data_IF_114488074744
#
_entry.id   IF_114488074744
#
_cell.length_a   1.000
_cell.length_b   1.000
_cell.length_c   1.000
_cell.angle_alpha   90.00
_cell.angle_beta   90.00
_cell.angle_gamma   90.00
#
_symmetry.space_group_name_H-M   'P 1'
#
loop_
_entity.id
_entity.type
_entity.pdbx_description
1 polymer ?
#
# COMPACT_ATOMS: atom_id res chain seq x y z
N UNK A 1 18.01 -0.37 -3.80
CA UNK A 1 18.03 0.26 -2.56
C UNK A 1 17.90 -1.34 -1.49
N UNK A 2 15.88 -1.43 -2.07
CA UNK A 2 15.24 -2.23 -1.43
C UNK A 2 15.82 -3.78 -1.75
N UNK A 3 15.86 -3.95 -3.05
CA UNK A 3 16.32 -5.60 -3.35
C UNK A 3 17.72 -5.71 -3.26
N UNK A 4 18.57 -4.85 -2.95
CA UNK A 4 19.62 -5.17 -2.65
C UNK A 4 19.95 -5.32 -0.92
N UNK A 5 18.90 -4.80 -0.18
CA UNK A 5 18.83 -4.68 1.48
C UNK A 5 17.87 -6.05 1.86
N UNK A 6 17.28 -6.71 0.91
CA UNK A 6 16.91 -7.97 0.88
C UNK A 6 17.80 -9.18 0.62
N UNK A 7 18.30 -9.27 -0.39
CA UNK A 7 19.50 -10.10 -0.46
C UNK A 7 20.61 -10.02 0.49
N UNK A 8 20.74 -8.95 1.30
CA UNK A 8 21.48 -8.77 2.20
C UNK A 8 20.35 -9.42 3.66
N UNK A 9 19.91 -9.67 3.35
CA UNK A 9 18.94 -10.31 5.01
C UNK A 9 19.19 -11.47 4.24
N UNK A 10 18.38 -12.17 3.08
CA UNK A 10 18.49 -13.70 2.88
C UNK A 10 20.36 -14.34 3.36
N UNK A 11 21.00 -13.25 2.88
CA UNK A 11 22.15 -13.85 3.43
C UNK A 11 22.56 -13.81 5.08
N UNK A 12 22.52 -13.02 5.19
CA UNK A 12 22.87 -12.48 6.74
C UNK A 12 21.63 -13.65 8.05
N UNK A 13 20.77 -14.05 7.93
CA UNK A 13 19.54 -14.78 8.51
C UNK A 13 19.14 -15.61 7.34
N UNK A 14 19.10 -17.02 8.94
CA UNK A 14 18.55 -18.35 8.50
C UNK A 14 17.44 -18.04 7.85
N UNK A 15 16.81 -18.14 9.06
CA UNK A 15 15.08 -17.74 9.24
C UNK A 15 14.43 -16.50 8.24
N UNK A 16 15.19 -15.57 7.94
CA UNK A 16 14.84 -14.96 6.52
C UNK A 16 14.49 -15.75 5.63
N UNK A 17 15.91 -16.43 5.44
CA UNK A 17 15.86 -17.21 4.29
C UNK A 17 15.12 -17.97 4.01
N UNK A 18 14.80 -18.70 4.99
CA UNK A 18 13.89 -20.33 5.03
C UNK A 18 12.47 -19.29 4.69
N UNK A 19 11.95 -18.34 5.26
CA UNK A 19 11.04 -17.51 5.40
C UNK A 19 10.24 -17.02 3.40
N UNK A 20 11.38 -17.59 2.72
CA UNK A 20 11.63 -17.01 1.42
C UNK A 20 11.63 -17.86 0.59
N UNK A 21 12.06 -19.54 1.15
CA UNK A 21 12.30 -20.34 0.55
C UNK A 21 11.53 -21.55 -0.16
N UNK A 22 10.98 -22.02 -1.36
CA UNK A 22 9.88 -22.78 -1.35
C UNK A 22 10.51 -24.39 -1.09
N UNK A 23 9.83 -24.99 -0.42
CA UNK A 23 9.57 -26.48 -0.13
C UNK A 23 9.65 -27.21 -1.42
N UNK A 24 10.98 -28.28 -0.72
CA UNK A 24 11.78 -29.15 -1.84
C UNK A 24 12.28 -28.54 -3.36
N UNK A 25 12.46 -27.21 -3.44
CA UNK A 25 13.05 -26.72 -4.41
C UNK A 25 14.68 -26.24 -3.67
N UNK A 26 16.10 -26.55 -4.70
CA UNK A 26 17.04 -26.45 -4.18
C UNK A 26 17.20 -25.10 -3.42
N UNK A 27 18.10 -24.65 -2.75
CA UNK A 27 18.37 -22.93 -2.58
C UNK A 27 19.17 -22.81 -3.89
N UNK A 28 20.01 -23.18 -4.35
CA UNK A 28 20.95 -22.84 -5.87
C UNK A 28 19.39 -22.60 -6.60
N UNK A 29 18.36 -22.82 -6.56
CA UNK A 29 17.34 -22.12 -7.46
C UNK A 29 16.89 -21.31 -7.31
N UNK A 30 17.04 -20.55 -6.29
CA UNK A 30 16.76 -19.28 -5.47
C UNK A 30 18.39 -17.98 -5.84
N UNK A 31 18.97 -18.47 -5.19
CA UNK A 31 20.14 -17.89 -5.74
C UNK A 31 20.45 -18.07 -7.04
N UNK A 32 20.18 -18.72 -8.10
CA UNK A 32 20.00 -18.22 -9.99
C UNK A 32 19.23 -16.59 -10.18
N UNK A 33 18.40 -16.54 -9.01
CA UNK A 33 17.69 -15.30 -9.02
C UNK A 33 18.67 -14.11 -8.76
N UNK A 34 19.93 -14.18 -7.67
CA UNK A 34 20.57 -13.40 -7.36
C UNK A 34 21.44 -11.93 -8.18
N UNK A 35 21.95 -11.96 -9.38
CA UNK A 35 22.33 -11.84 -10.63
C UNK A 35 21.54 -10.80 -11.48
N UNK A 36 20.30 -11.60 -11.86
CA UNK A 36 18.98 -11.18 -12.65
C UNK A 36 18.52 -10.06 -11.82
N UNK A 37 18.52 -10.21 -10.63
CA UNK A 37 17.59 -9.14 -9.98
C UNK A 37 18.92 -8.22 -9.40
N UNK A 38 19.91 -8.41 -9.26
CA UNK A 38 20.68 -7.15 -8.70
C UNK A 38 21.24 -6.49 -10.08
N UNK A 39 21.39 -6.95 -11.01
CA UNK A 39 21.90 -6.54 -12.44
C UNK A 39 20.71 -5.39 -13.21
N UNK A 40 19.44 -6.43 -13.69
CA UNK A 40 18.46 -6.13 -14.36
C UNK A 40 17.53 -5.54 -13.37
N UNK A 41 17.17 -5.81 -11.93
CA UNK A 41 16.22 -5.17 -11.32
C UNK A 41 16.78 -3.83 -10.54
N UNK A 42 17.94 -4.16 -10.02
CA UNK A 42 18.32 -3.33 -8.67
C UNK A 42 19.22 -1.80 -9.28
N UNK A 43 20.03 -2.67 -9.96
CA UNK A 43 20.62 -1.42 -11.00
C UNK A 43 19.88 -0.90 -11.97
N UNK A 44 18.82 -1.62 -13.11
CA UNK A 44 18.51 -0.88 -13.77
C UNK A 44 17.28 0.26 -13.11
N UNK A 45 16.86 0.14 -11.56
CA UNK A 45 15.77 1.10 -11.06
C UNK A 45 16.74 2.22 -10.77
N UNK A 46 18.12 1.64 -10.21
CA UNK A 46 19.10 2.97 -9.83
C UNK A 46 19.17 4.21 -11.17
N UNK A 47 19.72 3.23 -12.22
CA UNK A 47 19.58 3.71 -13.65
C UNK A 47 18.68 4.88 -14.33
N UNK A 48 17.25 4.62 -14.02
CA UNK A 48 15.90 4.91 -13.72
C UNK A 48 15.57 6.27 -13.19
N UNK A 49 16.69 6.25 -11.47
CA UNK A 49 16.35 7.03 -11.04
C UNK A 49 17.10 8.31 -11.07
N UNK A 50 17.63 8.20 -11.94
CA UNK A 50 18.61 8.91 -12.65
C UNK A 50 18.79 9.72 -14.18
N UNK A 51 17.83 8.84 -15.12
CA UNK A 51 17.30 8.65 -16.42
C UNK A 51 16.03 8.54 -17.02
N UNK A 52 15.21 9.42 -17.57
CA UNK A 52 14.09 9.25 -17.90
C UNK A 52 13.88 8.71 -19.15
N UNK A 53 14.12 7.22 -19.06
CA UNK A 53 14.17 6.13 -19.95
C UNK A 53 13.47 5.35 -20.27
N UNK A 54 12.36 5.35 -20.93
CA UNK A 54 10.87 4.96 -21.21
C UNK A 54 11.16 3.29 -21.55
N UNK A 55 11.53 3.18 -22.45
CA UNK A 55 12.55 1.71 -22.69
C UNK A 55 12.82 0.78 -21.09
N UNK A 56 13.47 1.28 -20.26
CA UNK A 56 14.23 0.80 -19.27
C UNK A 56 13.02 0.56 -18.30
N UNK A 57 12.14 1.07 -18.49
CA UNK A 57 10.23 0.68 -17.50
C UNK A 57 10.01 -0.76 -17.71
N UNK A 58 10.18 -0.72 -19.12
CA UNK A 58 9.15 -1.78 -19.87
C UNK A 58 10.72 -3.17 -19.45
N UNK A 59 11.77 -2.83 -19.73
CA UNK A 59 12.75 -3.60 -19.47
C UNK A 59 12.37 -4.46 -17.85
N UNK A 60 12.67 -3.30 -16.96
CA UNK A 60 12.33 -3.41 -15.34
C UNK A 60 10.94 -4.37 -15.03
N UNK A 61 9.81 -4.43 -15.75
CA UNK A 61 8.34 -4.24 -15.44
C UNK A 61 8.80 -6.00 -16.05
N UNK A 62 9.79 -6.26 -17.48
CA UNK A 62 9.52 -7.82 -17.96
C UNK A 62 10.72 -8.44 -17.07
N UNK A 63 11.23 -8.07 -16.63
CA UNK A 63 12.25 -8.76 -15.25
C UNK A 63 11.27 -9.19 -13.89
N UNK A 64 10.63 -8.35 -13.70
CA UNK A 64 9.42 -8.57 -12.53
C UNK A 64 8.78 -9.20 -12.88
N UNK A 65 7.94 -9.25 -14.25
CA UNK A 65 6.92 -10.32 -14.74
C UNK A 65 8.09 -11.72 -14.52
N UNK A 66 8.81 -12.13 -15.15
CA UNK A 66 9.54 -13.11 -15.26
C UNK A 66 9.90 -13.70 -14.26
N UNK A 67 10.06 -13.17 -12.96
CA UNK A 67 10.51 -13.71 -11.73
C UNK A 67 8.87 -14.04 -10.86
N UNK A 68 7.89 -13.13 -11.32
CA UNK A 68 6.45 -12.87 -10.65
C UNK A 68 5.88 -14.64 -11.05
N UNK A 69 6.08 -15.19 -12.42
CA UNK A 69 5.72 -16.21 -12.81
C UNK A 69 6.40 -17.28 -12.29
N UNK A 70 7.78 -16.63 -12.22
CA UNK A 70 8.82 -18.54 -11.50
C UNK A 70 7.73 -18.78 -10.33
N UNK A 71 8.06 -17.59 -9.26
CA UNK A 71 7.26 -17.49 -8.38
C UNK A 71 6.32 -18.40 -7.90
N UNK A 72 5.15 -17.44 -8.75
CA UNK A 72 3.75 -17.79 -8.87
C UNK A 72 3.32 -19.71 -8.92
N UNK A 73 4.53 -20.19 -9.64
CA UNK A 73 4.23 -21.44 -10.71
C UNK A 73 5.26 -22.29 -9.63
N UNK A 74 6.42 -22.17 -8.37
CA UNK A 74 7.18 -22.50 -7.45
C UNK A 74 6.30 -22.63 -6.62
N UNK A 75 5.76 -21.88 -6.14
CA UNK A 75 4.28 -21.75 -5.21
C UNK A 75 3.03 -22.54 -5.28
N UNK A 76 2.64 -22.79 -6.81
CA UNK A 76 1.63 -23.53 -7.56
C UNK A 76 2.33 -25.35 -6.90
N UNK A 77 3.39 -25.27 -7.49
CA UNK A 77 4.01 -26.88 -7.44
C UNK A 77 4.50 -26.89 -6.19
N UNK A 78 4.83 -26.50 -4.97
CA UNK A 78 5.09 -27.01 -3.52
C UNK A 78 4.68 -26.31 -2.90
N UNK A 79 3.21 -25.51 -2.80
CA UNK A 79 1.93 -25.04 -1.80
C UNK A 79 3.08 -24.75 -0.93
N UNK A 80 4.10 -24.03 -1.28
CA UNK A 80 5.14 -23.11 0.02
C UNK A 80 4.95 -21.62 -0.75
N UNK A 81 6.26 -21.33 -0.30
CA UNK A 81 6.34 -19.86 -0.53
C UNK A 81 5.73 -18.89 -0.76
N UNK A 82 4.56 -18.50 -0.22
CA UNK A 82 3.63 -17.35 -0.29
C UNK A 82 4.17 -15.77 -0.27
N UNK A 83 4.90 -15.69 0.97
CA UNK A 83 5.62 -14.59 1.15
C UNK A 83 6.71 -14.54 -0.29
N UNK A 84 7.16 -15.00 -1.25
CA UNK A 84 8.35 -14.61 -1.80
C UNK A 84 6.97 -14.31 -3.27
N UNK A 85 6.48 -14.99 -3.39
CA UNK A 85 4.98 -15.03 -4.61
C UNK A 85 4.73 -13.64 -4.10
N UNK A 86 4.29 -13.54 -3.20
CA UNK A 86 3.33 -12.38 -2.82
C UNK A 86 4.27 -10.90 -2.83
N UNK A 87 5.42 -11.05 -2.49
CA UNK A 87 6.39 -9.97 -2.80
C UNK A 87 6.69 -9.86 -3.95
N UNK A 88 7.01 -10.70 -4.86
CA UNK A 88 7.16 -10.75 -6.75
C UNK A 88 5.86 -10.58 -7.20
N UNK A 89 4.53 -10.46 -6.74
CA UNK A 89 3.05 -9.94 -7.16
C UNK A 89 3.06 -8.68 -6.58
N UNK A 90 3.40 -7.71 -5.62
CA UNK A 90 3.72 -6.86 -5.26
C UNK A 90 4.34 -5.81 -6.45
N UNK A 91 5.77 -6.60 -6.19
CA UNK A 91 6.58 -5.75 -7.23
C UNK A 91 6.19 -5.74 -8.56
N UNK A 92 5.81 -6.63 -8.77
CA UNK A 92 4.98 -6.37 -10.32
C UNK A 92 4.09 -5.24 -10.83
N UNK A 93 2.84 -5.73 -9.72
CA UNK A 93 2.00 -4.52 -9.49
C UNK A 93 2.22 -3.04 -9.62
N UNK A 94 3.33 -2.92 -8.51
CA UNK A 94 3.77 -1.60 -8.66
C UNK A 94 4.65 -1.08 -9.58
N UNK A 95 5.58 -1.71 -10.53
CA UNK A 95 5.85 -1.32 -11.13
C UNK A 95 5.11 -1.17 -12.98
N UNK A 96 3.64 -1.81 -13.21
CA UNK A 96 2.77 -2.03 -13.72
C UNK A 96 1.86 -0.49 -13.34
N UNK A 97 1.66 0.07 -12.52
CA UNK A 97 1.56 1.41 -11.76
C UNK A 97 2.71 2.68 -12.52
N UNK A 98 4.02 2.40 -12.24
CA UNK A 98 4.66 3.18 -12.75
C UNK A 98 4.64 3.49 -14.67
N UNK A 99 4.82 2.54 -14.74
CA UNK A 99 4.64 1.87 -16.30
C UNK A 99 3.26 2.60 -16.99
N UNK A 100 2.23 2.36 -16.28
CA UNK A 100 1.09 2.88 -17.04
C UNK A 100 -0.16 3.49 -15.48
N UNK A 101 0.58 4.64 -15.63
CA UNK A 101 -0.22 5.35 -14.26
C UNK A 101 -1.80 5.71 -14.92
N UNK A 102 -1.72 6.35 -15.99
CA UNK A 102 -2.92 6.74 -17.03
C UNK A 102 -4.37 5.57 -16.89
N UNK A 103 -3.93 4.25 -16.47
CA UNK A 103 -5.12 3.25 -16.08
C UNK A 103 -5.46 3.31 -15.03
N UNK A 104 -5.15 3.93 -14.01
CA UNK A 104 -5.21 3.77 -12.96
C UNK A 104 -6.23 5.09 -12.24
N UNK A 105 -5.80 6.22 -12.69
CA UNK A 105 -6.87 7.24 -12.70
C UNK A 105 -7.85 7.51 -13.45
N UNK A 106 -8.98 7.40 -12.70
CA UNK A 106 -9.79 7.79 -13.89
C UNK A 106 -11.48 8.76 -12.64
N UNK A 107 -11.49 9.12 -13.35
CA UNK A 107 -12.94 10.09 -12.84
C UNK A 107 -14.71 9.18 -12.97
N UNK A 108 -15.14 9.21 -11.89
CA UNK A 108 -16.34 7.94 -11.56
C UNK A 108 -17.41 8.70 -12.79
N UNK A 109 -18.08 7.78 -13.20
CA UNK A 109 -19.02 7.92 -14.39
C UNK A 109 -20.17 8.08 -13.92
N UNK A 110 -20.68 7.84 -12.56
CA UNK A 110 -21.66 7.56 -11.84
C UNK A 110 -22.00 8.67 -11.03
N UNK A 111 -23.17 9.49 -10.65
CA UNK A 111 -23.38 10.46 -9.93
C UNK A 111 -24.55 9.94 -9.08
N UNK A 112 -24.91 8.59 -9.03
CA UNK A 112 -25.68 8.06 -7.94
C UNK A 112 -24.77 7.99 -6.75
N UNK A 113 -25.35 8.38 -5.55
CA UNK A 113 -24.66 8.07 -4.09
C UNK A 113 -24.95 6.61 -3.61
N UNK A 114 -26.24 5.82 -4.25
CA UNK A 114 -26.38 4.42 -3.72
C UNK A 114 -25.27 3.18 -4.39
N UNK A 115 -25.05 4.24 -5.59
CA UNK A 115 -23.81 3.30 -6.45
C UNK A 115 -22.39 2.93 -5.92
N UNK A 116 -22.18 4.51 -5.98
CA UNK A 116 -20.36 5.27 -5.46
C UNK A 116 -20.53 4.43 -3.58
N UNK A 117 -21.41 4.50 -3.02
CA UNK A 117 -21.55 3.68 -1.85
C UNK A 117 -21.42 2.08 -1.99
N UNK A 118 -22.02 1.28 -2.99
CA UNK A 118 -21.64 0.04 -2.88
C UNK A 118 -20.61 -0.37 -3.15
N UNK A 119 -20.12 0.54 -4.38
CA UNK A 119 -19.09 0.51 -4.93
C UNK A 119 -17.43 0.23 -3.67
N UNK A 120 -17.76 1.59 -3.01
CA UNK A 120 -16.76 2.11 -1.75
C UNK A 120 -16.96 0.85 -1.07
N UNK A 121 -18.01 0.60 -0.93
CA UNK A 121 -18.17 -1.03 0.61
C UNK A 121 -17.14 -2.07 0.06
N UNK A 122 -17.67 -2.89 -1.19
CA UNK A 122 -17.31 -3.49 -2.23
C UNK A 122 -15.49 -3.40 -2.09
N UNK A 123 -14.95 -1.95 -2.31
CA UNK A 123 -13.51 -1.96 -2.47
C UNK A 123 -12.88 -1.91 -0.86
N UNK A 124 -13.66 -1.64 -0.03
CA UNK A 124 -12.54 -1.38 1.30
C UNK A 124 -12.80 -2.28 1.80
N UNK A 125 -13.99 -3.68 1.78
CA UNK A 125 -14.15 -5.04 1.81
C UNK A 125 -12.27 -5.72 0.90
N UNK A 126 -12.26 -5.34 0.01
CA UNK A 126 -11.38 -6.24 -0.80
C UNK A 126 -9.99 -5.50 -0.17
N UNK A 127 -9.94 -4.34 0.12
CA UNK A 127 -8.37 -3.90 0.04
C UNK A 127 -8.04 -4.37 1.42
N UNK A 128 -9.12 -4.20 2.66
CA UNK A 128 -9.42 -4.40 3.97
C UNK A 128 -8.73 -6.12 3.90
N UNK A 129 -9.58 -6.77 3.42
CA UNK A 129 -9.03 -8.62 3.59
C UNK A 129 -7.82 -8.52 2.95
N UNK A 130 -7.06 -8.13 1.43
CA UNK A 130 -5.93 -8.05 1.37
C UNK A 130 -4.71 -7.73 2.48
N UNK A 131 -5.33 -6.26 2.82
CA UNK A 131 -4.00 -5.51 3.77
C UNK A 131 -3.96 -5.54 4.72
N UNK A 132 -4.98 -6.23 5.55
CA UNK A 132 -5.30 -6.34 7.17
C UNK A 132 -5.63 -8.21 7.45
N UNK A 133 -5.72 -8.78 6.47
CA UNK A 133 -5.99 -10.36 6.68
C UNK A 133 -5.58 -11.39 5.61
N UNK A 134 -4.95 -11.14 4.00
CA UNK A 134 -4.48 -11.53 3.51
C UNK A 134 -2.46 -11.58 3.69
N UNK A 135 -2.32 -10.25 3.83
CA UNK A 135 -0.85 -10.15 4.06
C UNK A 135 -0.32 -10.35 5.63
N UNK A 136 -0.86 -10.27 6.62
CA UNK A 136 -0.68 -10.33 7.70
C UNK A 136 -0.62 -12.17 8.08
N UNK A 137 -1.44 -12.58 7.15
CA UNK A 137 -1.38 -14.25 7.29
C UNK A 137 -1.09 -14.40 6.37
N UNK A 138 0.15 -13.97 5.80
CA UNK A 138 1.37 -14.69 4.97
C UNK A 138 2.79 -13.71 5.71
N UNK A 139 2.71 -13.18 6.62
CA UNK A 139 3.78 -12.78 7.11
C UNK A 139 3.38 -13.78 8.57
N UNK A 140 2.77 -14.03 9.28
CA UNK A 140 2.46 -14.80 10.43
C UNK A 140 2.92 -16.07 10.38
N UNK A 141 2.40 -16.51 9.12
CA UNK A 141 2.62 -18.05 8.24
C UNK A 141 4.11 -18.42 8.12
N UNK A 142 4.66 -17.24 7.08
CA UNK A 142 6.51 -17.45 7.04
C UNK A 142 7.37 -17.22 8.19
N UNK A 143 6.57 -16.40 9.02
CA UNK A 143 7.80 -16.46 10.47
C UNK A 143 7.41 -17.41 11.56
N UNK A 144 6.40 -18.46 11.23
CA UNK A 144 6.39 -19.16 12.36
C UNK A 144 5.48 -18.77 13.74
N UNK A 145 4.54 -17.36 13.41
CA UNK A 145 3.96 -16.62 14.86
C UNK A 145 1.89 -16.70 14.69
N UNK A 146 1.76 -17.71 13.31
CA UNK A 146 0.68 -18.02 13.46
C UNK A 146 0.27 -18.88 14.72
N UNK A 147 0.14 -17.77 16.17
CA UNK A 147 -0.65 -18.60 17.20
C UNK A 147 -1.61 -17.81 17.65
N UNK A 148 -2.26 -18.36 18.60
CA UNK A 148 -4.04 -17.19 18.88
C UNK A 148 -2.97 -16.53 20.07
N UNK A 149 -3.85 -15.09 19.84
CA UNK A 149 -3.53 -14.17 20.53
C UNK A 149 -3.36 -14.41 22.00
N UNK A 150 -2.55 -13.63 22.85
CA UNK A 150 -2.57 -14.32 24.46
C UNK A 150 -3.42 -13.54 24.89
N UNK A 151 -4.45 -13.51 25.76
CA UNK A 151 -5.74 -12.80 26.24
C UNK A 151 -5.12 -11.84 27.48
N UNK A 152 -4.68 -10.63 27.04
CA UNK A 152 -4.31 -9.81 28.12
C UNK A 152 -4.33 -8.18 27.61
N UNK A 153 -3.77 -7.32 27.98
CA UNK A 153 -4.23 -6.03 28.39
C UNK A 153 -3.59 -5.04 26.62
N UNK A 154 -2.75 -6.10 25.79
CA UNK A 154 -1.86 -5.71 24.76
C UNK A 154 -3.47 -6.31 23.50
N UNK A 155 -4.02 -6.99 24.16
CA UNK A 155 -5.50 -7.54 23.09
C UNK A 155 -6.43 -6.70 23.11
N UNK A 156 -6.85 -6.08 24.51
CA UNK A 156 -8.31 -4.84 24.43
C UNK A 156 -6.97 -3.19 23.68
N UNK A 157 -5.90 -3.25 24.25
CA UNK A 157 -5.73 -2.26 23.42
C UNK A 157 -5.68 -2.48 22.01
N UNK A 158 -4.73 -3.23 21.44
CA UNK A 158 -5.03 -3.49 19.86
C UNK A 158 -6.67 -3.59 19.40
N UNK A 159 -7.72 -4.10 20.29
CA UNK A 159 -8.22 -3.99 19.72
C UNK A 159 -9.38 -2.92 19.32
N UNK A 160 -9.26 -1.84 20.28
CA UNK A 160 -9.62 -0.16 20.52
C UNK A 160 -9.09 0.58 19.75
N UNK A 161 -7.51 -0.12 19.16
CA UNK A 161 -6.40 1.01 18.82
C UNK A 161 -7.23 1.09 17.14
N UNK A 162 -7.34 -0.86 16.82
CA UNK A 162 -7.92 -1.54 15.35
C UNK A 162 -9.32 -0.70 14.62
N UNK A 163 -10.54 -0.66 16.34
CA UNK A 163 -11.86 0.16 15.57
C UNK A 163 -11.72 1.32 15.74
N UNK A 164 -10.77 2.07 16.60
CA UNK A 164 -10.88 3.75 16.28
C UNK A 164 -10.41 4.04 14.78
N UNK A 165 -9.02 3.15 14.41
CA UNK A 165 -8.87 3.36 12.99
C UNK A 165 -9.73 2.41 11.80
N UNK A 166 -10.50 1.66 12.22
CA UNK A 166 -11.52 1.19 11.19
C UNK A 166 -12.67 2.21 11.20
N UNK A 167 -13.02 3.05 12.44
CA UNK A 167 -13.76 4.39 12.53
C UNK A 167 -13.71 5.28 11.97
N UNK A 168 -12.00 5.71 12.08
CA UNK A 168 -11.58 6.60 10.92
C UNK A 168 -11.29 6.43 9.26
N UNK A 169 -11.44 5.36 8.64
CA UNK A 169 -11.45 4.94 7.34
C UNK A 169 -12.65 4.59 6.47
N UNK A 170 -13.47 4.29 7.79
CA UNK A 170 -15.33 4.37 7.35
C UNK A 170 -16.17 5.67 7.11
N UNK A 171 -15.38 6.46 8.57
CA UNK A 171 -15.96 8.08 8.67
C UNK A 171 -15.06 9.00 7.21
N UNK A 172 -13.92 8.42 7.12
CA UNK A 172 -13.46 8.93 5.38
C UNK A 172 -13.91 8.46 4.27
N UNK A 173 -14.43 7.21 4.36
CA UNK A 173 -15.06 6.84 3.18
C UNK A 173 -16.69 7.34 2.94
N UNK A 174 -16.81 7.58 3.92
CA UNK A 174 -18.13 7.90 3.97
C UNK A 174 -18.12 9.46 3.37
N UNK A 175 -17.57 10.13 3.85
CA UNK A 175 -17.17 11.48 3.49
C UNK A 175 -16.66 11.74 1.42
N UNK A 176 -16.32 10.66 1.63
CA UNK A 176 -15.46 10.96 0.10
C UNK A 176 -16.66 10.10 -0.90
N UNK A 177 -17.52 9.48 -0.33
CA UNK A 177 -18.98 8.92 -1.55
C UNK A 177 -19.79 9.90 -1.18
N UNK A 178 -20.13 10.87 0.29
CA UNK A 178 -21.08 11.71 -0.45
C UNK A 178 -20.98 13.05 -0.87
N UNK A 179 -19.68 13.94 -0.53
CA UNK A 179 -19.67 15.03 -0.94
C UNK A 179 -18.51 15.02 -1.92
N UNK A 180 -17.89 14.12 -2.63
CA UNK A 180 -17.21 13.48 -3.67
C UNK A 180 -17.30 13.19 -4.75
N UNK A 181 -18.48 12.97 -4.81
CA UNK A 181 -19.75 12.41 -5.94
C UNK A 181 -18.45 11.22 -6.54
N UNK A 182 -18.05 10.39 -6.04
CA UNK A 182 -17.60 9.22 -6.64
C UNK A 182 -16.81 8.04 -5.67
N UNK A 183 -15.90 7.71 -5.51
CA UNK A 183 -14.98 6.21 -4.84
C UNK A 183 -13.56 6.79 -4.21
N UNK A 184 -13.12 6.71 -3.25
CA UNK A 184 -11.87 7.07 -2.65
C UNK A 184 -10.52 6.16 -3.85
N UNK A 185 -10.96 5.31 -4.21
CA UNK A 185 -9.97 4.99 -5.24
C UNK A 185 -9.57 5.75 -6.59
N UNK A 186 -8.06 5.22 -6.59
CA UNK A 186 -7.67 5.78 -7.80
C UNK A 186 -8.70 5.53 -9.45
N UNK A 187 -9.03 4.13 -9.28
CA UNK A 187 -9.66 3.97 -10.28
C UNK A 187 -11.06 4.23 -10.68
N UNK A 188 -11.62 5.02 -9.32
CA UNK A 188 -12.83 5.42 -10.11
C UNK A 188 -12.99 6.84 -8.78
N UNK A 189 -12.59 8.21 -8.99
CA UNK A 189 -11.92 8.51 -7.81
C UNK A 189 -13.19 10.08 -7.77
N UNK A 190 -13.45 10.31 -7.07
CA UNK A 190 -13.94 11.78 -7.02
C UNK A 190 -14.47 13.02 -7.36
N UNK A 191 -15.30 13.46 -8.15
CA UNK A 191 -15.41 14.50 -9.04
C UNK A 191 -15.28 15.78 -8.31
N UNK A 192 -15.09 15.52 -7.03
CA UNK A 192 -15.15 17.14 -6.11
C UNK A 192 -14.39 17.18 -5.08
N UNK A 193 -13.62 17.86 -4.77
CA UNK A 193 -12.60 18.25 -3.76
C UNK A 193 -13.42 17.67 -2.39
N UNK A 194 -13.02 17.25 -1.94
CA UNK A 194 -13.51 16.56 -0.24
C UNK A 194 -12.51 17.03 0.60
N UNK A 195 -13.20 18.59 1.62
CA UNK A 195 -12.91 18.51 2.10
C UNK A 195 -13.09 19.03 3.69
N UNK A 196 -14.44 18.32 3.95
CA UNK A 196 -15.22 17.64 5.48
C UNK A 196 -14.82 16.34 5.92
N UNK A 197 -15.03 16.74 7.16
CA UNK A 197 -15.45 15.33 7.90
C UNK A 197 -13.46 15.47 8.57
N UNK A 198 -13.27 13.95 8.21
CA UNK A 198 -11.77 13.90 9.30
C UNK A 198 -10.95 14.22 7.81
N UNK A 199 -11.02 15.16 6.49
CA UNK A 199 -10.47 15.52 5.25
C UNK A 199 -10.23 17.03 5.84
N UNK A 200 -10.83 17.73 7.04
CA UNK A 200 -10.97 19.05 7.39
C UNK A 200 -9.25 18.96 8.35
N UNK A 201 -9.02 18.10 8.68
CA UNK A 201 -8.05 17.97 9.66
C UNK A 201 -6.83 17.26 9.57
N UNK A 202 -7.07 16.08 8.35
CA UNK A 202 -5.84 16.06 7.52
C UNK A 202 -5.87 15.62 6.11
N UNK A 203 -5.06 15.20 5.40
CA UNK A 203 -5.24 15.63 3.99
C UNK A 203 -5.46 13.71 3.44
N UNK A 204 -5.08 12.89 4.58
CA UNK A 204 -4.87 11.46 4.08
C UNK A 204 -5.38 10.96 5.19
N UNK A 205 -6.46 10.85 5.66
CA UNK A 205 -6.66 10.10 6.68
C UNK A 205 -7.04 8.60 6.59
N UNK A 206 -7.53 8.14 5.46
CA UNK A 206 -7.27 6.57 5.18
C UNK A 206 -6.03 6.20 5.25
N UNK A 207 -4.94 6.64 4.57
CA UNK A 207 -3.99 6.18 4.77
C UNK A 207 -3.12 5.98 6.22
N UNK A 208 -3.35 6.93 7.42
CA UNK A 208 -3.72 6.62 8.34
C UNK A 208 -4.31 5.42 9.04
N UNK A 209 -5.27 5.74 8.62
CA UNK A 209 -6.17 4.52 9.59
C UNK A 209 -5.70 2.98 8.75
N UNK A 210 -5.38 2.73 7.58
CA UNK A 210 -4.78 1.40 7.44
C UNK A 210 -3.62 1.04 7.90
N UNK A 211 -2.69 2.09 8.54
CA UNK A 211 -1.24 2.15 8.63
C UNK A 211 -1.42 1.86 9.96
N UNK A 212 -2.56 2.22 10.97
CA UNK A 212 -2.95 2.58 12.70
C UNK A 212 -3.46 0.70 11.92
N UNK A 213 -4.31 0.47 11.58
CA UNK A 213 -5.04 -1.06 12.02
C UNK A 213 -4.19 -1.94 11.81
N UNK A 214 -3.05 -1.57 10.36
CA UNK A 214 -1.53 -2.48 10.78
C UNK A 214 -0.99 -2.93 11.61
N UNK A 215 -0.39 -1.58 12.02
CA UNK A 215 0.15 -1.39 13.36
C UNK A 215 -1.01 -2.29 14.80
N UNK A 216 -1.86 -2.07 14.82
CA UNK A 216 -2.66 -2.69 15.93
C UNK A 216 -3.15 -4.42 15.72
N UNK A 217 -2.64 -4.75 14.39
CA UNK A 217 -2.81 -6.66 14.35
C UNK A 217 -1.48 -6.76 14.22
N UNK A 218 -0.47 -5.80 14.40
CA UNK A 218 1.01 -6.07 14.67
C UNK A 218 1.25 -6.14 16.07
N UNK A 219 0.27 -5.45 16.95
CA UNK A 219 0.43 -5.23 18.41
C UNK A 219 -0.62 -6.04 18.91
N UNK A 220 -1.67 -6.90 18.14
CA UNK A 220 -1.85 -8.14 18.38
C UNK A 220 -1.55 -9.62 18.59
N UNK A 221 -0.51 -9.38 17.58
CA UNK A 221 0.28 -10.97 17.59
C UNK A 221 1.24 -10.90 17.88
N UNK A 222 2.13 -9.51 18.40
CA UNK A 222 3.57 -9.36 18.88
C UNK A 222 4.80 -9.27 17.60
N UNK A 223 4.33 -9.21 16.57
CA UNK A 223 4.71 -9.24 15.04
C UNK A 223 5.32 -8.66 14.28
N UNK A 224 6.94 -8.40 14.64
CA UNK A 224 7.72 -7.49 14.19
C UNK A 224 7.73 -7.49 12.76
N UNK A 225 7.60 -8.32 11.67
CA UNK A 225 7.53 -8.65 10.26
C UNK A 225 6.65 -7.95 9.87
N UNK A 226 5.19 -7.65 10.95
CA UNK A 226 4.06 -6.95 10.18
C UNK A 226 4.10 -5.28 10.98
N UNK A 227 4.87 -5.08 11.68
CA UNK A 227 5.65 -3.58 11.79
C UNK A 227 6.58 -3.43 10.86
N UNK A 228 7.04 -3.58 10.47
CA UNK A 228 8.23 -3.51 9.39
C UNK A 228 7.05 -3.24 8.21
N UNK A 229 6.47 -4.22 7.56
CA UNK A 229 5.48 -3.97 6.35
C UNK A 229 4.78 -3.07 6.60
N UNK A 230 4.11 -2.68 7.48
CA UNK A 230 3.40 -1.19 8.12
C UNK A 230 4.35 0.32 7.76
N UNK A 231 5.87 -0.40 8.30
CA UNK A 231 6.66 0.96 7.76
C UNK A 231 7.17 0.95 6.41
N UNK A 232 7.87 0.06 5.64
CA UNK A 232 7.78 0.22 4.62
C UNK A 232 6.63 0.50 3.93
N UNK A 233 5.40 0.19 3.63
CA UNK A 233 4.32 0.63 3.36
C UNK A 233 3.80 2.02 3.12
N UNK A 234 3.99 2.99 4.71
CA UNK A 234 3.88 3.98 4.93
C UNK A 234 5.11 4.84 4.31
N UNK A 235 6.42 4.17 4.06
CA UNK A 235 7.55 4.83 2.95
C UNK A 235 7.33 5.18 1.69
N UNK A 236 6.49 4.12 1.61
CA UNK A 236 6.28 3.99 -0.32
C UNK A 236 5.12 4.50 -0.37
N UNK A 237 3.87 4.48 0.01
CA UNK A 237 3.04 5.66 0.01
C UNK A 237 3.33 7.01 0.34
N UNK A 238 4.62 7.50 1.41
CA UNK A 238 4.84 9.09 1.40
C UNK A 238 5.66 9.48 0.24
N UNK A 239 6.29 8.59 -0.45
CA UNK A 239 7.50 8.92 -1.97
C UNK A 239 7.12 8.79 -2.62
N UNK A 240 6.04 7.81 -3.01
CA UNK A 240 5.65 7.64 -4.54
C UNK A 240 4.30 7.81 -4.54
N UNK A 241 3.55 7.50 -4.38
CA UNK A 241 1.53 7.12 -3.98
C UNK A 241 1.13 8.63 -3.86
N UNK A 242 1.61 9.21 -2.92
CA UNK A 242 1.25 10.79 -2.74
C UNK A 242 1.99 12.02 -3.71
N UNK A 243 3.27 11.80 -3.85
CA UNK A 243 3.70 12.54 -4.83
C UNK A 243 2.60 12.12 -6.16
N UNK A 244 2.13 11.15 -6.53
CA UNK A 244 1.21 10.96 -8.04
C UNK A 244 0.12 11.57 -7.35
N UNK A 245 -0.92 10.95 -6.46
CA UNK A 245 -1.87 11.71 -5.94
C UNK A 245 -1.93 13.02 -6.14
N UNK A 246 -1.19 13.86 -5.29
CA UNK A 246 -0.94 15.04 -5.15
C UNK A 246 -0.65 15.91 -6.62
N UNK A 247 -0.35 15.51 -7.82
CA UNK A 247 -0.12 16.12 -8.81
C UNK A 247 -1.42 15.48 -9.31
N UNK A 248 -2.13 14.74 -9.38
CA UNK A 248 -3.52 14.35 -10.21
C UNK A 248 -4.23 15.59 -9.80
N UNK A 249 -4.31 15.57 -8.07
CA UNK A 249 -5.42 16.99 -7.56
C UNK A 249 -4.80 18.39 -8.31
N UNK A 250 -3.66 18.33 -8.05
CA UNK A 250 -3.49 19.80 -8.79
C UNK A 250 -3.64 19.75 -9.82
N UNK A 251 -3.88 19.13 -10.83
CA UNK A 251 -4.30 19.04 -12.31
C UNK A 251 -5.52 18.77 -12.55
N UNK A 252 -6.02 18.38 -11.80
CA UNK A 252 -7.51 18.28 -11.49
C UNK A 252 -8.50 19.55 -10.91
N UNK A 253 -8.07 20.10 -10.14
CA UNK A 253 -8.53 21.00 -9.16
C UNK A 253 -7.66 22.15 -9.13
N UNK A 254 -7.02 22.80 -9.21
CA UNK A 254 -6.52 24.04 -9.69
C UNK A 254 -5.95 24.32 -8.15
N UNK A 255 -6.20 25.57 -7.95
CA UNK A 255 -6.11 26.76 -6.95
C UNK A 255 -6.81 25.94 -6.10
N UNK A 256 -8.33 25.63 -5.85
CA UNK A 256 -8.63 24.95 -5.15
C UNK A 256 -7.97 24.05 -4.32
N UNK A 257 -6.87 23.04 -4.59
CA UNK A 257 -6.80 22.21 -3.87
C UNK A 257 -4.83 22.75 -3.84
N UNK A 258 -4.65 23.99 -4.10
CA UNK A 258 -3.40 24.22 -3.58
C UNK A 258 -3.57 25.13 -2.19
N UNK A 259 -4.85 25.77 -2.26
CA UNK A 259 -5.50 26.18 -1.46
C UNK A 259 -5.35 25.43 0.18
N UNK A 260 -6.30 24.67 -0.13
CA UNK A 260 -6.43 23.27 0.41
C UNK A 260 -5.02 22.43 1.34
N UNK A 261 -4.56 22.19 0.43
CA UNK A 261 -2.42 21.68 0.69
C UNK A 261 -1.56 22.60 1.66
N UNK A 262 -2.29 24.05 1.74
CA UNK A 262 -1.67 25.11 2.66
C UNK A 262 -2.31 24.88 3.99
N UNK A 263 -3.25 24.56 3.76
CA UNK A 263 -4.31 24.98 5.26
C UNK A 263 -4.05 23.33 6.10
N UNK A 264 -3.80 22.14 5.21
CA UNK A 264 -4.39 21.08 5.82
C UNK A 264 -2.41 20.29 5.73
N UNK A 265 -2.25 19.49 6.91
CA UNK A 265 -0.84 18.66 6.54
C UNK A 265 -1.39 17.42 6.47
N UNK A 266 -0.05 17.08 5.56
CA UNK A 266 -0.66 15.16 4.91
C UNK A 266 -0.67 14.64 5.87
N UNK A 267 -0.10 14.02 7.13
CA UNK A 267 0.07 13.44 8.14
C UNK A 267 -0.41 13.85 9.93
N UNK A 268 -0.62 15.24 9.88
CA UNK A 268 -0.59 15.42 11.72
C UNK A 268 -1.57 16.29 11.09
N UNK A 269 -2.59 16.28 12.10
CA UNK A 269 -4.00 16.71 11.96
C UNK A 269 -3.75 18.12 12.31
N UNK A 270 -4.06 19.07 11.74
CA UNK A 270 -3.93 20.26 11.83
C UNK A 270 -5.52 21.32 12.09
N UNK A 271 -5.75 21.81 13.38
CA UNK A 271 -6.64 22.55 14.27
C UNK A 271 -6.73 23.72 13.67
N UNK A 272 -6.07 24.20 12.40
CA UNK A 272 -6.42 25.86 12.16
C UNK A 272 -7.44 26.04 11.68
N UNK A 273 -8.26 27.11 12.39
CA UNK A 273 -9.43 27.77 12.07
C UNK A 273 -9.67 28.55 10.70
N UNK A 274 -10.58 27.98 9.53
CA UNK A 274 -10.62 28.59 8.69
C UNK A 274 -11.38 29.78 9.04
N UNK A 275 -10.52 30.89 8.51
CA UNK A 275 -11.71 32.16 8.69
C UNK A 275 -12.12 32.17 7.37
N UNK A 276 -13.73 32.49 6.98
CA UNK A 276 -14.49 32.74 6.02
C UNK A 276 -14.13 33.86 5.41
N UNK A 277 -13.14 34.03 4.82
CA UNK A 277 -13.22 35.64 3.57
C UNK A 277 -14.16 35.33 2.82
N UNK A 278 -15.78 35.47 3.05
CA UNK A 278 -16.11 35.34 2.78
C UNK A 278 -17.35 36.74 3.15
N UNK A 279 -16.87 37.69 3.32
CA UNK A 279 -18.04 39.21 3.34
C UNK A 279 -17.71 40.59 2.70
N UNK A 280 -17.42 40.70 1.39
CA UNK A 280 -17.95 42.02 0.88
C UNK A 280 -18.49 41.88 -0.42
#
# INVERSE_FOLDING_TARGET
MLICLWWMGLSFSPDFFQAFQFAGIPPVAFWSFFAPDLLLIAGLSLVRAYTPIVTLEYVILGAFGYATFYCCNATFLTHSGLLSSGLMLLGLAFNGFLCFPQFFFRASRSSSFTMNAVKTGVQVLCIWFLALVLIPYVLLDAFDQLAFPERGLNMVVALILFGLFSLLGLTSSYFMVRDGAGTPLPLDQTNHLVQSGPYRYVRNPMAIAGIGQGLAIALLFHSLPIVIYCLLGAIIWHFVVRPIEERDLAARYGDPYQNYRKQVMCWIPTFRRVENSQEN
#
